data_IF_253003617475
#
_entry.id   IF_253003617475
#
_cell.length_a   1.000
_cell.length_b   1.000
_cell.length_c   1.000
_cell.angle_alpha   90.00
_cell.angle_beta   90.00
_cell.angle_gamma   90.00
#
_symmetry.space_group_name_H-M   'P 1'
#
loop_
_entity.id
_entity.type
_entity.pdbx_description
1 polymer ?
#
# COMPACT_ATOMS: atom_id res chain seq x y z
N UNK A 1 -15.56 -1.76 -11.01
CA UNK A 1 -15.49 -2.80 -10.33
C UNK A 1 -14.77 -2.60 -8.71
N UNK A 2 -16.23 -1.97 -8.06
CA UNK A 2 -15.63 -1.94 -6.70
C UNK A 2 -16.57 -2.85 -6.01
N UNK A 3 -17.50 -3.35 -6.15
CA UNK A 3 -18.48 -3.81 -5.41
C UNK A 3 -18.23 -5.60 -5.72
N UNK A 4 -17.32 -6.70 -6.18
CA UNK A 4 -17.77 -7.86 -6.57
C UNK A 4 -17.01 -8.27 -4.96
N UNK A 5 -16.58 -7.76 -4.18
CA UNK A 5 -16.45 -8.74 -2.77
C UNK A 5 -17.19 -8.25 -1.14
N UNK A 6 -18.24 -6.92 -1.95
CA UNK A 6 -19.28 -6.96 -0.76
C UNK A 6 -20.05 -8.22 -0.33
N UNK A 7 -20.00 -8.67 0.83
CA UNK A 7 -20.96 -9.10 0.60
C UNK A 7 -22.80 -8.32 1.52
N UNK A 8 -23.51 -8.79 0.80
CA UNK A 8 -24.84 -8.22 1.40
C UNK A 8 -24.90 -8.24 2.75
N UNK A 9 -25.11 -6.79 3.18
CA UNK A 9 -25.33 -6.75 5.08
C UNK A 9 -24.10 -6.64 5.77
N UNK A 10 -22.75 -6.49 5.20
CA UNK A 10 -21.20 -6.48 5.69
C UNK A 10 -21.46 -4.70 5.07
N UNK A 11 -21.38 -3.92 6.07
CA UNK A 11 -21.16 -2.49 6.25
C UNK A 11 -19.07 -2.63 5.59
N UNK A 12 -18.53 -1.85 4.69
CA UNK A 12 -17.62 -2.24 4.67
C UNK A 12 -16.83 -0.85 5.39
N UNK A 13 -15.65 -1.56 5.69
CA UNK A 13 -14.85 -0.59 6.79
C UNK A 13 -14.71 0.31 6.09
N UNK A 14 -14.57 1.91 7.28
CA UNK A 14 -14.29 2.88 6.80
C UNK A 14 -13.39 2.89 5.66
N UNK A 15 -13.38 3.61 4.80
CA UNK A 15 -12.64 3.52 3.58
C UNK A 15 -11.50 4.41 4.37
N UNK A 16 -10.49 4.31 4.61
CA UNK A 16 -8.82 4.49 5.15
C UNK A 16 -8.84 5.48 3.84
N UNK A 17 -8.09 6.21 3.80
CA UNK A 17 -7.87 7.19 2.81
C UNK A 17 -5.71 7.31 2.84
N UNK A 18 -5.88 6.49 1.77
CA UNK A 18 -4.44 6.18 1.11
C UNK A 18 -3.54 7.25 0.32
N UNK A 19 -2.48 7.68 1.09
CA UNK A 19 -1.34 8.48 0.38
C UNK A 19 -0.33 8.35 0.17
N UNK A 20 0.66 8.17 -1.05
CA UNK A 20 1.55 8.46 -1.20
C UNK A 20 2.13 9.61 -1.57
N UNK A 21 3.55 9.99 -0.42
CA UNK A 21 4.25 10.84 -0.45
C UNK A 21 5.66 10.58 -0.97
N UNK A 22 7.15 11.79 -1.74
CA UNK A 22 7.84 12.03 -2.23
C UNK A 22 8.34 11.05 -3.63
N UNK A 23 6.61 10.27 -4.01
CA UNK A 23 7.20 9.24 -5.27
C UNK A 23 7.50 10.02 -6.20
N UNK A 24 8.63 10.09 -6.94
CA UNK A 24 8.73 10.87 -8.44
C UNK A 24 8.85 9.56 -9.22
N UNK A 25 7.67 9.41 -10.51
CA UNK A 25 7.88 8.50 -10.92
C UNK A 25 9.28 8.80 -12.59
N UNK A 26 9.53 8.05 -12.20
CA UNK A 26 11.06 7.79 -13.65
C UNK A 26 10.33 6.70 -15.06
N UNK A 27 9.87 7.45 -15.78
CA UNK A 27 8.68 6.67 -16.97
C UNK A 27 7.91 6.08 -16.37
N UNK A 28 7.35 4.21 -16.66
CA UNK A 28 6.22 4.06 -16.83
C UNK A 28 6.13 3.31 -15.33
N UNK A 29 7.27 2.94 -14.78
CA UNK A 29 7.28 2.37 -13.52
C UNK A 29 7.84 3.02 -12.35
N UNK A 30 7.43 2.93 -10.98
CA UNK A 30 7.52 3.13 -9.79
C UNK A 30 7.81 1.87 -9.10
N UNK A 31 8.76 2.24 -7.82
CA UNK A 31 8.74 1.14 -6.82
C UNK A 31 8.53 2.37 -5.50
N UNK A 32 7.31 2.11 -4.67
CA UNK A 32 6.92 3.06 -3.41
C UNK A 32 7.06 1.71 -2.24
N UNK A 33 8.17 2.52 -1.06
CA UNK A 33 8.45 1.98 0.14
C UNK A 33 6.96 1.68 0.80
N UNK A 34 7.21 1.74 1.62
CA UNK A 34 6.10 1.22 2.89
C UNK A 34 6.30 2.72 3.26
N UNK A 35 7.38 3.13 4.24
CA UNK A 35 7.82 4.54 4.64
C UNK A 35 6.89 5.58 3.96
N UNK A 36 6.37 5.07 2.53
CA UNK A 36 6.44 6.76 1.49
C UNK A 36 4.48 6.75 1.72
N UNK A 37 4.35 5.16 2.42
CA UNK A 37 2.56 5.15 2.14
C UNK A 37 2.13 5.06 3.65
N UNK A 38 1.50 5.83 3.32
CA UNK A 38 0.48 6.67 4.60
C UNK A 38 -1.47 6.51 4.62
N UNK A 39 -1.71 5.44 5.66
CA UNK A 39 -3.02 5.16 6.34
C UNK A 39 -3.29 5.89 6.99
N UNK A 40 -4.22 6.56 7.14
CA UNK A 40 -5.00 7.17 8.34
C UNK A 40 -3.85 8.20 9.11
N UNK A 41 -2.36 8.76 8.34
CA UNK A 41 -2.04 9.21 9.02
C UNK A 41 -0.15 8.38 9.21
N UNK A 42 -0.91 7.37 9.46
CA UNK A 42 0.54 6.27 10.09
C UNK A 42 0.72 5.91 8.69
N UNK A 43 2.50 5.56 8.60
CA UNK A 43 2.96 4.62 7.19
C UNK A 43 2.15 2.85 7.55
N UNK A 44 2.50 2.40 5.99
CA UNK A 44 2.12 1.14 6.39
C UNK A 44 3.56 0.13 7.40
N UNK A 45 4.44 0.87 7.31
CA UNK A 45 6.14 0.44 7.95
C UNK A 45 5.32 0.20 9.57
N UNK A 46 4.55 1.45 10.01
CA UNK A 46 4.51 1.65 11.51
C UNK A 46 3.02 0.83 11.77
N UNK A 47 2.00 0.65 10.44
CA UNK A 47 1.36 -0.40 11.28
C UNK A 47 1.64 -1.22 11.34
N UNK A 48 2.66 -2.04 10.27
CA UNK A 48 3.04 -3.11 10.80
C UNK A 48 4.11 -3.60 12.01
N UNK A 49 4.75 -2.31 12.20
CA UNK A 49 5.19 -2.60 13.56
C UNK A 49 4.30 -2.43 14.58
N UNK A 50 2.79 -2.28 14.70
CA UNK A 50 1.68 -2.71 15.79
C UNK A 50 1.09 -4.10 15.64
N UNK A 51 1.27 -4.35 14.49
CA UNK A 51 0.80 -5.78 14.88
C UNK A 51 2.41 -7.04 14.79
N UNK A 52 2.99 -6.62 15.01
CA UNK A 52 4.40 -7.74 15.03
C UNK A 52 4.75 -8.14 16.32
N UNK A 53 4.51 -9.54 17.04
CA UNK A 53 4.75 -9.71 18.26
C UNK A 53 6.32 -10.58 18.58
N UNK A 54 7.20 -10.09 17.15
CA UNK A 54 8.44 -10.31 17.15
C UNK A 54 9.97 -8.99 16.60
N UNK A 55 10.98 -9.67 16.33
CA UNK A 55 12.08 -8.52 16.19
C UNK A 55 11.78 -8.10 14.90
N UNK A 56 11.27 -7.36 14.20
CA UNK A 56 10.72 -6.31 13.12
C UNK A 56 11.32 -5.35 12.24
N UNK A 57 12.74 -5.10 12.44
CA UNK A 57 13.97 -4.76 12.12
C UNK A 57 14.16 -5.10 10.11
N UNK A 58 14.05 -6.33 10.13
CA UNK A 58 14.05 -6.66 8.70
C UNK A 58 12.95 -6.64 7.46
N UNK A 59 11.40 -6.55 8.81
CA UNK A 59 10.61 -6.01 7.58
C UNK A 59 10.16 -4.98 6.83
N UNK A 60 10.13 -5.44 5.51
CA UNK A 60 9.60 -4.14 4.57
C UNK A 60 8.46 -4.56 3.87
N UNK A 61 8.50 -3.37 3.17
CA UNK A 61 6.76 -3.76 2.22
C UNK A 61 7.43 -3.22 1.11
N UNK A 62 7.73 -3.11 0.18
CA UNK A 62 7.37 -2.37 -1.22
C UNK A 62 6.57 -2.78 -2.52
N UNK A 63 5.68 -1.54 -2.74
CA UNK A 63 4.99 -1.55 -3.72
C UNK A 63 5.45 -1.01 -5.31
N UNK A 64 5.60 -2.46 -5.94
CA UNK A 64 5.75 -1.61 -7.74
C UNK A 64 4.16 -1.21 -8.50
N UNK A 65 4.95 0.08 -9.17
CA UNK A 65 3.65 0.72 -9.26
C UNK A 65 3.63 1.08 -11.18
N UNK A 66 2.84 -0.04 -12.15
CA UNK A 66 3.00 0.61 -13.53
C UNK A 66 2.06 1.07 -13.95
N UNK A 67 2.56 2.32 -14.96
CA UNK A 67 1.76 3.20 -15.49
C UNK A 67 0.73 2.23 -16.74
N UNK A 68 -0.85 2.17 -16.94
CA UNK A 68 -1.09 1.68 -18.30
C UNK A 68 -2.36 2.36 -18.71
N UNK A 69 -2.33 3.24 -20.09
CA UNK A 69 -2.91 4.01 -20.60
C UNK A 69 -3.00 5.22 -19.63
N UNK A 70 -2.19 6.03 -18.98
CA UNK A 70 -1.93 6.65 -18.54
C UNK A 70 -2.51 7.07 -17.08
N UNK A 71 -2.71 5.71 -16.67
CA UNK A 71 -3.46 5.42 -14.96
C UNK A 71 -2.59 4.62 -14.61
N UNK A 72 -2.31 4.81 -12.89
CA UNK A 72 -1.25 3.94 -12.06
C UNK A 72 -2.01 2.74 -11.54
N UNK A 73 -1.38 1.74 -11.64
CA UNK A 73 -1.95 0.55 -11.46
C UNK A 73 -1.03 -0.45 -10.46
N UNK A 74 -1.34 -1.31 -9.54
CA UNK A 74 -0.62 -2.05 -8.89
C UNK A 74 0.28 -3.08 -9.43
N UNK A 75 1.22 -3.14 -9.95
CA UNK A 75 2.06 -4.53 -10.84
C UNK A 75 2.44 -5.62 -10.13
N UNK A 76 2.87 -5.50 -8.46
CA UNK A 76 3.83 -6.08 -7.39
C UNK A 76 3.73 -5.45 -5.92
N UNK A 77 3.54 -6.54 -5.21
CA UNK A 77 3.77 -6.86 -4.19
C UNK A 77 4.98 -7.54 -2.91
N UNK A 78 6.05 -6.56 -2.75
CA UNK A 78 6.93 -7.61 -2.22
C UNK A 78 7.30 -7.27 -0.55
N UNK A 79 7.25 -8.43 0.31
CA UNK A 79 7.18 -8.18 1.64
C UNK A 79 8.18 -8.93 1.90
N UNK A 80 9.10 -8.23 2.80
CA UNK A 80 10.43 -9.30 3.56
C UNK A 80 10.55 -9.02 4.72
N UNK A 81 10.97 -10.10 5.45
CA UNK A 81 10.43 -10.57 6.91
C UNK A 81 12.10 -10.80 7.72
#
# INVERSE_FOLDING_TARGET
MHEAWAKPGVKLPPQAKVKATGVAPQGDTVTVADTAISVDGRTLHELALIGATGNVESFSVSLELKKHNGTWHVGDLRIKF
#
